data_IF_380376991537
#
_entry.id   IF_380376991537
#
_cell.length_a   1.000
_cell.length_b   1.000
_cell.length_c   1.000
_cell.angle_alpha   90.00
_cell.angle_beta   90.00
_cell.angle_gamma   90.00
#
_symmetry.space_group_name_H-M   'P 1'
#
loop_
_entity.id
_entity.type
_entity.pdbx_description
1 polymer ?
#
# COMPACT_ATOMS: atom_id res chain seq x y z
N UNK A 1 10.68 4.03 14.89
CA UNK A 1 9.46 3.66 15.09
C UNK A 1 8.98 2.71 14.43
N UNK A 2 8.14 1.44 14.53
CA UNK A 2 7.74 0.32 13.55
C UNK A 2 6.40 1.14 13.48
N UNK A 3 6.45 0.99 11.79
CA UNK A 3 5.21 1.50 11.13
C UNK A 3 4.73 0.09 10.03
N UNK A 4 3.40 0.06 9.66
CA UNK A 4 2.81 -0.81 8.78
C UNK A 4 1.72 0.02 8.13
N UNK A 5 1.94 -0.05 6.91
CA UNK A 5 1.21 0.32 5.63
C UNK A 5 0.17 -1.03 5.00
N UNK A 6 -0.99 -0.27 4.79
CA UNK A 6 -1.67 -0.95 3.76
C UNK A 6 -1.79 -0.24 2.57
N UNK A 7 -1.90 -1.13 1.50
CA UNK A 7 -3.13 -0.92 0.38
C UNK A 7 -4.29 -1.49 0.28
N UNK A 8 -4.89 -1.19 0.41
CA UNK A 8 -6.48 -1.63 -0.47
C UNK A 8 -6.83 -1.37 -1.56
N UNK A 9 -7.60 -1.86 -2.80
CA UNK A 9 -8.28 -1.51 -3.47
C UNK A 9 -9.93 -1.28 -3.32
N UNK A 10 -10.81 -0.81 -4.17
CA UNK A 10 -12.29 -1.05 -3.48
C UNK A 10 -13.09 -2.05 -3.67
N UNK A 11 -12.23 -3.41 -3.93
CA UNK A 11 -13.05 -4.78 -3.03
C UNK A 11 -12.45 -5.31 -2.45
N UNK A 12 -11.29 -4.26 -1.62
CA UNK A 12 -10.51 -5.13 -0.39
C UNK A 12 -9.90 -5.99 -0.36
N UNK A 13 -9.57 -5.99 -1.52
CA UNK A 13 -8.00 -6.99 -1.98
C UNK A 13 -6.77 -5.81 -1.71
N UNK A 14 -5.38 -6.71 -1.19
CA UNK A 14 -4.46 -6.49 -0.20
C UNK A 14 -3.94 -5.96 -1.54
N UNK A 15 -3.66 -4.96 -1.77
CA UNK A 15 -2.57 -4.26 -2.82
C UNK A 15 -1.10 -4.49 -2.64
N UNK A 16 -1.09 -3.64 -1.78
CA UNK A 16 0.80 -3.76 -0.74
C UNK A 16 0.50 -3.68 0.84
N UNK A 17 1.66 -4.49 1.38
CA UNK A 17 1.75 -4.30 2.54
C UNK A 17 3.63 -4.60 3.17
N UNK A 18 3.41 -2.89 3.05
CA UNK A 18 5.07 -2.68 4.26
C UNK A 18 4.95 -2.86 5.51
N UNK A 19 6.39 -3.21 5.85
CA UNK A 19 6.48 -2.92 7.73
C UNK A 19 7.77 -2.87 7.79
N UNK A 20 7.91 -1.90 8.86
CA UNK A 20 9.30 -1.61 9.05
C UNK A 20 10.69 -2.24 8.26
N UNK A 21 10.59 -1.04 7.04
CA UNK A 21 12.13 -0.96 6.25
C UNK A 21 11.84 -2.22 4.65
N UNK A 22 10.22 -2.95 4.54
CA UNK A 22 10.40 -3.76 3.76
C UNK A 22 8.99 -4.24 3.50
N UNK A 23 8.78 -4.87 2.08
CA UNK A 23 7.55 -5.23 1.40
C UNK A 23 7.25 -6.66 1.89
N UNK A 24 5.82 -6.93 2.50
CA UNK A 24 5.20 -8.18 2.70
C UNK A 24 4.80 -8.99 1.65
N UNK A 25 5.65 -8.91 0.40
CA UNK A 25 5.23 -9.82 -1.14
C UNK A 25 3.96 -11.21 -0.62
N UNK A 26 4.31 -11.58 0.21
CA UNK A 26 3.41 -13.16 0.82
C UNK A 26 1.90 -12.75 1.35
N UNK A 27 2.19 -11.62 1.81
CA UNK A 27 0.48 -10.90 1.77
C UNK A 27 -0.32 -9.97 1.45
N UNK A 28 0.24 -9.73 -0.08
CA UNK A 28 -1.01 -9.11 -1.33
C UNK A 28 -1.63 -10.24 -1.62
N UNK A 29 -2.53 -9.25 -2.53
CA UNK A 29 -3.22 -10.85 -3.55
C UNK A 29 -2.10 -10.78 -4.56
N UNK A 30 -3.07 -12.36 -5.10
CA UNK A 30 -1.53 -12.83 -6.53
C UNK A 30 -2.01 -11.72 -7.44
N UNK A 31 -2.98 -10.93 -7.54
CA UNK A 31 -2.96 -9.88 -9.03
C UNK A 31 -2.48 -8.95 -8.87
N UNK A 32 -1.85 -8.26 -7.78
CA UNK A 32 -0.60 -7.05 -7.35
C UNK A 32 0.71 -7.87 -7.02
N UNK A 33 1.09 -8.92 -6.92
CA UNK A 33 1.96 -9.51 -6.07
C UNK A 33 3.32 -9.51 -7.35
N UNK A 34 4.01 -8.68 -7.31
CA UNK A 34 5.29 -8.18 -7.57
C UNK A 34 5.26 -7.11 -8.57
N UNK A 35 4.09 -6.32 -8.44
CA UNK A 35 3.36 -5.21 -9.48
C UNK A 35 3.56 -3.76 -8.73
N UNK A 36 3.22 -4.05 -7.04
CA UNK A 36 3.59 -2.92 -6.74
C UNK A 36 4.84 -2.44 -5.92
N UNK A 37 5.32 -1.21 -5.51
CA UNK A 37 6.58 -0.51 -4.96
C UNK A 37 6.05 0.77 -3.70
N UNK A 38 6.23 0.86 -2.92
CA UNK A 38 6.52 1.95 -1.85
C UNK A 38 8.09 2.21 -1.45
N UNK A 39 8.19 3.46 -1.41
CA UNK A 39 8.83 3.91 -1.08
C UNK A 39 9.70 3.47 0.33
N UNK A 40 11.23 3.15 0.11
CA UNK A 40 11.76 1.95 1.07
C UNK A 40 12.10 3.34 2.27
N UNK A 41 12.03 4.55 2.59
CA UNK A 41 12.50 5.78 3.39
C UNK A 41 10.78 6.28 3.99
N UNK A 42 10.18 5.30 4.00
CA UNK A 42 8.84 5.54 4.32
C UNK A 42 8.96 6.53 5.88
N UNK A 43 9.68 6.22 6.67
CA UNK A 43 10.00 6.37 8.14
C UNK A 43 10.37 7.81 7.92
N UNK A 44 11.53 8.25 7.30
CA UNK A 44 12.42 9.62 7.01
C UNK A 44 11.48 10.69 6.44
N UNK A 45 10.51 10.24 5.04
CA UNK A 45 9.87 10.72 3.95
C UNK A 45 8.36 11.29 4.51
N UNK A 46 8.20 10.07 5.13
CA UNK A 46 6.67 10.18 5.20
C UNK A 46 5.58 9.99 3.99
N UNK A 47 6.31 9.94 3.01
CA UNK A 47 6.17 9.18 1.65
C UNK A 47 5.17 8.06 1.82
N UNK A 48 3.87 7.56 1.71
CA UNK A 48 3.34 6.58 1.54
C UNK A 48 3.02 6.29 0.63
N UNK A 49 3.19 6.65 -0.84
CA UNK A 49 2.94 6.69 -2.46
C UNK A 49 2.78 5.12 -2.41
N UNK A 50 2.18 4.64 -3.09
CA UNK A 50 2.39 3.55 -4.18
C UNK A 50 2.30 3.69 -5.92
N UNK A 51 3.32 2.78 -5.81
CA UNK A 51 3.50 2.57 -7.88
C UNK A 51 2.74 1.38 -8.12
N UNK A 52 2.11 1.33 -8.98
CA UNK A 52 1.52 -0.18 -9.87
C UNK A 52 2.67 0.07 -11.28
N UNK A 53 2.79 -1.27 -11.40
CA UNK A 53 3.74 -1.42 -12.45
C UNK A 53 3.25 -2.65 -13.94
N UNK A 54 2.84 -1.89 -14.76
CA UNK A 54 2.38 -2.43 -15.89
C UNK A 54 0.83 -2.32 -16.13
N UNK A 55 -0.05 -1.12 -14.91
CA UNK A 55 -1.52 -1.31 -15.20
C UNK A 55 -2.11 -1.41 -16.41
N UNK A 56 -3.00 -2.16 -16.40
CA UNK A 56 -4.49 -2.30 -16.61
C UNK A 56 -5.56 -1.48 -16.46
N UNK A 57 -6.59 -1.65 -17.49
CA UNK A 57 -7.25 -1.04 -17.27
C UNK A 57 -8.67 -1.77 -15.99
N UNK A 58 -8.29 -2.99 -15.98
CA UNK A 58 -8.57 -3.55 -14.49
C UNK A 58 -8.41 -3.31 -13.28
N UNK A 59 -7.18 -2.41 -12.96
CA UNK A 59 -6.90 -1.55 -11.93
C UNK A 59 -7.00 -0.45 -11.72
N UNK A 60 -8.12 -0.11 -12.21
CA UNK A 60 -8.70 1.33 -12.13
C UNK A 60 -9.94 1.65 -11.26
N UNK A 61 -9.58 2.31 -10.16
CA UNK A 61 -10.71 2.78 -9.07
C UNK A 61 -9.83 3.25 -7.80
N UNK A 62 -10.78 3.15 -6.87
CA UNK A 62 -10.50 3.78 -5.08
C UNK A 62 -9.29 2.78 -4.93
N UNK A 63 -8.10 3.24 -4.22
CA UNK A 63 -7.46 2.72 -3.77
C UNK A 63 -7.56 3.43 -2.31
N UNK A 64 -7.33 2.53 -0.96
CA UNK A 64 -7.17 2.83 0.53
C UNK A 64 -6.21 2.75 1.02
N UNK A 65 -5.57 3.72 1.35
CA UNK A 65 -3.65 3.56 2.45
C UNK A 65 -4.30 3.40 3.82
N UNK A 66 -3.89 2.43 4.68
CA UNK A 66 -4.20 2.21 5.96
C UNK A 66 -2.55 2.72 6.60
N UNK A 67 -2.08 3.12 7.87
CA UNK A 67 -1.29 3.26 8.19
C UNK A 67 -1.05 3.22 9.67
N UNK A 68 -0.91 2.11 10.35
CA UNK A 68 -0.20 1.83 11.45
C UNK A 68 0.66 2.17 12.18
N UNK A 69 0.64 3.10 13.32
CA UNK A 69 2.08 3.61 14.06
C UNK A 69 1.55 2.91 15.64
N UNK A 70 2.50 2.42 16.35
CA UNK A 70 2.41 2.15 18.08
C UNK A 70 1.36 3.02 18.48
N UNK A 71 -0.10 2.91 18.36
CA UNK A 71 -0.88 2.95 18.89
C UNK A 71 -2.11 4.60 18.70
N UNK A 72 -2.03 4.23 16.99
CA UNK A 72 -3.12 5.49 16.17
C UNK A 72 -3.30 4.98 14.75
N UNK A 73 -4.40 4.64 14.30
CA UNK A 73 -4.60 4.02 13.26
C UNK A 73 -5.01 5.73 12.42
N UNK A 74 -4.16 5.88 11.55
CA UNK A 74 -4.82 6.51 10.06
C UNK A 74 -5.30 5.97 8.91
N UNK A 75 -6.38 6.09 8.77
CA UNK A 75 -7.17 6.17 6.82
C UNK A 75 -6.81 6.82 6.19
N UNK A 76 -5.85 6.73 5.24
CA UNK A 76 -6.15 7.74 3.96
C UNK A 76 -6.78 7.11 2.47
N UNK A 77 -8.03 7.81 2.27
CA UNK A 77 -8.72 7.50 1.09
C UNK A 77 -7.69 7.81 -0.03
N UNK A 78 -7.08 7.34 -1.54
CA UNK A 78 -6.81 7.62 -2.28
C UNK A 78 -7.38 7.33 -3.25
N UNK A 79 -8.17 8.32 -4.01
CA UNK A 79 -9.27 8.13 -4.76
C UNK A 79 -8.11 8.41 -6.14
N UNK A 80 -7.96 7.55 -6.73
CA UNK A 80 -6.93 7.36 -7.91
C UNK A 80 -8.30 7.24 -9.46
N UNK A 81 -8.79 8.33 -9.50
CA UNK A 81 -9.04 8.52 -11.22
C UNK A 81 -8.36 8.39 -11.90
#
# INVERSE_FOLDING_TARGET
GEARVFWWDRDSSRVHVYESGSDRSGEQDQLYRNRTKMNEDLLRSGDVSLTLKHPTEEDSGDYRCEVKKRGELKWVLIICC
#
